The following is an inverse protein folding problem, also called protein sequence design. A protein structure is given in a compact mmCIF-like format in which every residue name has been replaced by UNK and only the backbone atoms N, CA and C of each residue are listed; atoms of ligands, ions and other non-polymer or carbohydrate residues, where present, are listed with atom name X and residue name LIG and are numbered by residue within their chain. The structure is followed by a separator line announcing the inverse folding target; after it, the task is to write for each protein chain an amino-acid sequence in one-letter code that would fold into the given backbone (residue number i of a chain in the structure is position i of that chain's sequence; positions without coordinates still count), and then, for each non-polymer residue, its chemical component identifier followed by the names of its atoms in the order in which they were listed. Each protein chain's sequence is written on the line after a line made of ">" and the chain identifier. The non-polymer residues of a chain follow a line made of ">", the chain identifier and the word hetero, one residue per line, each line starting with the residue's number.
data_IF_898213812719
#
_entry.id   IF_898213812719
#
_cell.length_a   1.000
_cell.length_b   1.000
_cell.length_c   1.000
_cell.angle_alpha   90.00
_cell.angle_beta   90.00
_cell.angle_gamma   90.00
#
_symmetry.space_group_name_H-M   'P 1'
#
loop_
_entity.id
_entity.type
_entity.pdbx_description
1 polymer ?
#
# COMPACT_ATOMS: atom_id res chain seq x y z
N UNK A 1 0.36 -8.39 11.75
CA UNK A 1 1.15 -7.60 10.63
C UNK A 1 0.41 -7.00 10.30
N UNK A 2 1.01 -5.59 10.77
CA UNK A 2 -0.11 -4.53 10.35
C UNK A 2 1.06 -3.78 9.18
N UNK A 3 0.03 -3.03 8.15
CA UNK A 3 0.84 -2.34 6.93
C UNK A 3 1.42 -1.21 7.75
N UNK A 4 2.66 -0.62 7.77
CA UNK A 4 3.12 0.59 7.71
C UNK A 4 3.20 1.54 7.02
N UNK A 5 3.97 1.32 5.61
CA UNK A 5 4.05 2.33 4.68
C UNK A 5 3.90 1.46 3.54
N UNK A 6 3.85 2.37 2.30
CA UNK A 6 3.30 1.62 1.40
C UNK A 6 4.73 2.77 0.19
N UNK A 7 5.26 1.48 -0.86
CA UNK A 7 6.02 1.83 -1.68
C UNK A 7 5.44 1.94 -3.19
N UNK A 8 5.45 2.70 -3.38
CA UNK A 8 4.86 3.78 -5.06
C UNK A 8 6.02 4.01 -5.65
N UNK A 9 6.00 3.08 -6.89
CA UNK A 9 7.18 3.25 -8.00
C UNK A 9 6.69 3.95 -9.23
N UNK A 10 7.82 5.35 -9.44
CA UNK A 10 7.20 5.98 -9.89
C UNK A 10 8.43 5.96 -11.32
N UNK A 11 8.40 7.23 -11.58
CA UNK A 11 9.27 7.47 -13.25
C UNK A 11 10.78 7.46 -12.46
N UNK A 12 11.25 7.92 -11.89
CA UNK A 12 12.29 8.04 -11.19
C UNK A 12 12.83 7.31 -9.95
N UNK A 13 12.62 6.04 -9.71
CA UNK A 13 12.41 5.42 -8.12
C UNK A 13 11.24 4.96 -7.63
N UNK A 14 11.15 5.08 -6.20
CA UNK A 14 9.99 4.67 -5.28
C UNK A 14 9.85 6.06 -4.36
N UNK A 15 8.63 6.56 -4.57
CA UNK A 15 7.90 7.05 -3.34
C UNK A 15 7.49 6.13 -1.96
N UNK A 16 7.56 6.90 -0.81
CA UNK A 16 7.05 6.35 0.15
C UNK A 16 6.15 6.88 0.90
N UNK A 17 4.75 6.04 0.93
CA UNK A 17 3.55 6.75 1.72
C UNK A 17 3.07 6.19 2.86
N UNK A 18 2.09 7.13 3.49
CA UNK A 18 1.41 6.31 4.60
C UNK A 18 0.37 5.90 4.01
N UNK A 19 -0.51 4.59 4.94
CA UNK A 19 -1.51 4.31 4.67
C UNK A 19 -2.76 5.06 4.82
N UNK A 20 -2.77 6.40 5.72
CA UNK A 20 -3.52 7.09 5.63
C UNK A 20 -3.45 7.94 3.80
N UNK A 21 -2.29 8.23 3.41
CA UNK A 21 -2.34 9.04 2.29
C UNK A 21 -2.80 8.17 0.96
N UNK A 22 -2.56 6.77 1.11
CA UNK A 22 -2.88 5.91 0.42
C UNK A 22 -4.34 5.15 0.29
N UNK A 23 -5.14 5.77 1.29
CA UNK A 23 -7.19 5.88 1.58
C UNK A 23 -7.30 6.59 0.15
N UNK A 24 -6.91 8.06 0.36
CA UNK A 24 -7.00 8.88 -0.40
C UNK A 24 -7.30 8.59 -1.38
N UNK A 25 -6.18 8.25 -2.38
CA UNK A 25 -6.07 7.78 -3.29
C UNK A 25 -7.32 6.88 -4.00
N UNK A 26 -7.51 7.10 -5.47
CA UNK A 26 -9.03 6.77 -6.06
C UNK A 26 -8.64 5.39 -5.95
N UNK A 27 -10.30 4.67 -6.07
CA UNK A 27 -10.30 3.57 -6.08
C UNK A 27 -9.48 2.86 -7.52
N UNK A 28 -10.22 3.59 -8.13
CA UNK A 28 -9.56 3.25 -9.72
C UNK A 28 -8.21 2.78 -9.77
N UNK A 29 -7.25 3.76 -9.31
CA UNK A 29 -5.98 4.37 -9.25
C UNK A 29 -5.23 3.46 -8.54
N UNK A 30 -5.27 2.89 -7.22
CA UNK A 30 -5.16 2.12 -6.36
C UNK A 30 -5.14 0.35 -6.97
N UNK A 31 -6.23 0.10 -7.62
CA UNK A 31 -6.35 -0.82 -8.28
C UNK A 31 -5.36 -0.88 -9.71
N UNK A 32 -5.06 0.49 -10.37
CA UNK A 32 -3.72 0.08 -11.10
C UNK A 32 -2.47 0.30 -11.08
N UNK A 33 -2.37 0.45 -9.79
CA UNK A 33 -1.18 0.50 -9.07
C UNK A 33 -1.27 -1.12 -8.94
N UNK A 34 -1.48 -1.56 -7.93
CA UNK A 34 -1.69 -3.20 -7.78
C UNK A 34 -1.70 -3.55 -9.02
N UNK A 35 -2.45 -4.02 -10.63
CA UNK A 35 -2.34 -4.69 -11.39
C UNK A 35 -1.00 -4.39 -12.34
N UNK A 36 -0.21 -2.99 -12.38
CA UNK A 36 0.73 -2.63 -12.82
C UNK A 36 2.02 -3.06 -11.88
N UNK A 37 1.70 -3.89 -11.22
CA UNK A 37 3.03 -4.03 -10.30
C UNK A 37 3.83 -2.76 -9.55
N UNK A 38 3.29 -2.04 -9.27
CA UNK A 38 3.97 -0.68 -8.99
C UNK A 38 3.96 -0.55 -7.34
N UNK A 39 3.16 -1.14 -6.79
CA UNK A 39 2.99 -0.86 -5.16
C UNK A 39 3.06 -2.24 -4.20
N UNK A 40 4.26 -1.78 -3.35
CA UNK A 40 4.71 -2.87 -2.29
C UNK A 40 3.66 -2.53 -0.68
N UNK A 41 3.83 -2.93 0.22
CA UNK A 41 3.20 -3.17 1.19
C UNK A 41 4.16 -3.41 2.29
N UNK A 42 4.53 -2.85 3.51
CA UNK A 42 5.84 -3.08 3.89
C UNK A 42 5.21 -2.96 5.61
N UNK A 43 6.12 -3.83 5.86
CA UNK A 43 5.88 -3.74 7.76
C UNK A 43 6.65 -2.29 8.52
N UNK A 44 6.58 -2.84 9.70
CA UNK A 44 7.47 -1.24 10.53
C UNK A 44 8.74 -1.91 10.34
N UNK A 45 9.42 -3.28 10.16
CA UNK A 45 10.80 -3.10 9.65
C UNK A 45 11.20 -3.34 8.12
N UNK A 46 10.76 -2.52 7.66
CA UNK A 46 10.69 -2.56 6.09
C UNK A 46 10.71 -3.99 5.12
N UNK A 47 9.66 -4.95 5.76
CA UNK A 47 9.79 -6.53 4.98
C UNK A 47 8.49 -6.00 3.88
N UNK A 48 8.68 -6.95 2.97
CA UNK A 48 7.17 -7.20 2.13
C UNK A 48 6.12 -7.71 2.67
N UNK A 49 5.27 -7.25 2.73
CA UNK A 49 3.56 -8.14 3.19
C UNK A 49 3.10 -8.52 1.65
N UNK A 50 2.49 -9.15 1.89
CA UNK A 50 1.95 -9.53 0.53
C UNK A 50 0.86 -8.83 0.45
N UNK A 51 0.90 -8.40 -1.17
CA UNK A 51 -0.68 -7.70 -1.46
C UNK A 51 -1.98 -8.25 -0.94
N UNK A 52 -2.56 -9.10 -0.67
CA UNK A 52 -3.64 -9.48 -0.34
C UNK A 52 -4.13 -9.66 1.07
N UNK A 53 -2.61 -9.81 1.97
CA UNK A 53 -2.81 -9.74 3.17
C UNK A 53 -2.79 -8.52 3.96
N UNK A 54 -1.89 -7.45 3.17
CA UNK A 54 -2.36 -5.70 3.26
C UNK A 54 -3.67 -4.90 2.72
N UNK A 55 -4.05 -5.97 1.75
CA UNK A 55 -5.41 -4.91 1.42
C UNK A 55 -6.23 -5.11 2.57
N UNK A 56 -6.27 -6.48 2.98
CA UNK A 56 -7.10 -7.08 4.28
C UNK A 56 -6.55 -6.31 5.56
N UNK A 57 -5.71 -6.13 6.05
CA UNK A 57 -5.35 -5.35 7.21
C UNK A 57 -5.63 -4.34 6.72
N UNK A 58 -5.69 -3.21 5.83
CA UNK A 58 -5.96 -1.91 5.35
C UNK A 58 -7.48 -1.64 5.91
N UNK A 59 -8.03 -2.09 4.91
CA UNK A 59 -9.86 -2.42 5.14
C UNK A 59 -10.89 -3.00 6.64
N UNK A 60 -9.50 -3.47 7.82
CA UNK A 60 -9.91 -4.13 8.21
C UNK A 60 -9.49 -3.06 9.73
N UNK A 61 -8.96 -2.28 9.32
CA UNK A 61 -8.64 -0.80 10.24
C UNK A 61 -9.67 0.35 9.73
N UNK A 62 -10.51 -0.36 9.00
CA UNK A 62 -11.56 1.01 8.75
C UNK A 62 -12.54 0.81 9.21
N UNK A 63 -13.20 -0.12 10.48
CA UNK A 63 -14.42 0.02 11.11
C UNK A 63 -14.17 0.07 12.21
N UNK A 64 -12.85 0.39 12.92
CA UNK A 64 -12.44 0.56 14.35
C UNK A 64 -12.22 2.15 14.53
#
# INVERSE_FOLDING_TARGET
>A
MTVHQISIKIKSGYDLISVEKYREIRPIERVQLVSQKKIKFLDVEGNMIPTLAAIKDINKNLHR
#
